data_IF_914795763980
#
_entry.id   IF_914795763980
#
_cell.length_a   1.000
_cell.length_b   1.000
_cell.length_c   1.000
_cell.angle_alpha   90.00
_cell.angle_beta   90.00
_cell.angle_gamma   90.00
#
_symmetry.space_group_name_H-M   'P 1'
#
loop_
_entity.id
_entity.type
_entity.pdbx_description
1 polymer ?
#
# COMPACT_ATOMS: atom_id res chain seq x y z
N UNK A 1 5.55 -6.58 -0.53
CA UNK A 1 5.88 -5.09 -0.51
C UNK A 1 6.13 -4.37 0.51
N UNK A 2 5.55 -5.19 2.02
CA UNK A 2 6.35 -3.77 2.93
C UNK A 2 8.22 -4.51 3.14
N UNK A 3 8.27 -5.38 2.84
CA UNK A 3 9.77 -5.34 2.50
C UNK A 3 10.93 -4.55 2.34
N UNK A 4 9.96 -3.58 1.16
CA UNK A 4 10.55 -2.74 0.31
C UNK A 4 10.15 -1.35 0.67
N UNK A 5 9.01 -1.26 1.04
CA UNK A 5 8.19 -0.16 1.25
C UNK A 5 8.60 0.11 2.92
N UNK A 6 8.24 -0.85 4.18
CA UNK A 6 8.20 -0.48 5.49
C UNK A 6 9.72 -1.37 5.95
N UNK A 7 10.51 -1.81 5.19
CA UNK A 7 12.21 -2.52 5.62
C UNK A 7 11.50 -3.83 6.83
N UNK A 8 10.15 -4.07 6.82
CA UNK A 8 9.63 -5.24 7.50
C UNK A 8 8.80 -6.33 7.17
N UNK A 9 8.66 -7.38 7.27
CA UNK A 9 8.03 -8.05 7.39
C UNK A 9 6.59 -8.02 8.04
N UNK A 10 5.79 -9.13 7.87
CA UNK A 10 4.48 -8.94 8.72
C UNK A 10 4.48 -9.24 9.97
N UNK A 11 5.37 -9.36 10.48
CA UNK A 11 5.52 -10.33 11.56
C UNK A 11 6.82 -9.52 12.43
N UNK A 12 7.26 -8.68 11.67
CA UNK A 12 7.92 -7.23 12.16
C UNK A 12 9.36 -7.74 11.86
N UNK A 13 10.23 -8.48 11.29
CA UNK A 13 11.00 -9.17 11.05
C UNK A 13 11.54 -8.43 9.72
N UNK A 14 12.55 -7.61 10.63
CA UNK A 14 13.60 -6.75 9.27
C UNK A 14 14.07 -7.30 7.65
N UNK A 15 13.21 -7.17 6.56
CA UNK A 15 13.78 -7.46 5.64
C UNK A 15 14.49 -6.08 4.70
N UNK A 16 15.46 -6.55 3.80
CA UNK A 16 16.11 -5.34 3.20
C UNK A 16 16.11 -6.22 1.56
N UNK A 17 14.86 -5.40 1.26
CA UNK A 17 15.03 -5.87 -0.42
C UNK A 17 15.44 -4.91 -1.13
N UNK A 18 16.09 -5.02 -2.11
CA UNK A 18 16.21 -3.40 -3.54
C UNK A 18 15.02 -3.56 -4.45
N UNK A 19 15.05 -2.90 -4.99
CA UNK A 19 14.23 -2.46 -6.75
C UNK A 19 14.30 -3.53 -7.08
N UNK A 20 15.12 -4.18 -7.20
CA UNK A 20 15.12 -5.32 -8.53
C UNK A 20 14.93 -6.50 -7.83
N UNK A 21 15.02 -6.67 -6.49
CA UNK A 21 14.49 -7.93 -5.97
C UNK A 21 12.77 -8.01 -5.78
N UNK A 22 12.84 -6.76 -5.52
CA UNK A 22 11.13 -6.30 -5.25
C UNK A 22 10.17 -6.53 -6.72
N UNK A 23 11.05 -6.09 -7.50
CA UNK A 23 10.19 -6.19 -9.11
C UNK A 23 10.04 -7.89 -9.27
N UNK A 24 11.28 -8.14 -8.99
CA UNK A 24 11.50 -10.06 -9.21
C UNK A 24 10.25 -10.83 -8.71
N UNK A 25 10.14 -10.32 -7.80
CA UNK A 25 8.85 -10.78 -6.37
C UNK A 25 7.74 -10.72 -7.28
N UNK A 26 7.30 -9.39 -7.31
CA UNK A 26 5.99 -8.70 -7.91
C UNK A 26 5.53 -9.27 -9.35
N UNK A 27 6.65 -9.51 -10.10
CA UNK A 27 6.50 -10.03 -11.44
C UNK A 27 6.33 -11.83 -11.08
N UNK A 28 6.72 -12.60 -10.68
CA UNK A 28 6.88 -13.71 -10.05
C UNK A 28 5.79 -14.09 -9.65
N UNK A 29 4.80 -13.17 -8.77
CA UNK A 29 3.49 -13.65 -7.92
C UNK A 29 2.34 -13.49 -9.17
N UNK A 30 2.53 -12.29 -9.99
CA UNK A 30 1.73 -12.45 -11.19
C UNK A 30 1.68 -12.94 -12.08
N UNK A 31 2.93 -13.69 -12.42
CA UNK A 31 2.53 -14.83 -13.86
C UNK A 31 2.03 -15.96 -12.95
N UNK A 32 2.26 -16.18 -11.80
CA UNK A 32 1.27 -17.62 -11.53
C UNK A 32 -0.32 -17.50 -11.58
N UNK A 33 -0.68 -16.30 -12.00
CA UNK A 33 -2.19 -16.18 -11.51
C UNK A 33 -3.23 -15.70 -13.23
N UNK A 34 -3.92 -16.08 -13.59
CA UNK A 34 -4.60 -15.58 -14.75
C UNK A 34 -4.77 -14.10 -14.64
N UNK A 35 -4.31 -13.50 -16.15
CA UNK A 35 -5.08 -12.02 -15.84
C UNK A 35 -6.30 -12.08 -15.68
N UNK A 36 -7.47 -12.03 -15.65
CA UNK A 36 -8.62 -11.59 -14.78
C UNK A 36 -8.56 -11.94 -13.19
N UNK A 37 -7.86 -13.24 -12.72
CA UNK A 37 -7.47 -13.36 -11.42
C UNK A 37 -6.52 -11.88 -10.74
N UNK A 38 -5.52 -11.70 -11.63
CA UNK A 38 -4.18 -10.57 -11.22
C UNK A 38 -6.18 -9.28 -11.04
N UNK A 39 -6.38 -8.92 -11.53
CA UNK A 39 -7.27 -7.54 -11.83
C UNK A 39 -8.20 -7.68 -10.60
N UNK A 40 -8.55 -9.00 -10.00
CA UNK A 40 -9.43 -9.07 -8.89
C UNK A 40 -9.17 -9.62 -7.65
N UNK A 41 -7.77 -9.50 -7.60
CA UNK A 41 -7.27 -9.97 -6.55
C UNK A 41 -7.79 -8.56 -5.18
N UNK A 42 -7.62 -8.49 -4.19
CA UNK A 42 -7.47 -7.72 -3.05
C UNK A 42 -6.29 -6.94 -2.88
N UNK A 43 -5.91 -6.07 -2.62
CA UNK A 43 -4.62 -5.37 -2.02
C UNK A 43 -5.07 -4.89 -0.91
N UNK A 44 -4.69 -5.14 0.02
CA UNK A 44 -4.26 -4.50 1.24
C UNK A 44 -3.12 -4.00 1.85
N UNK A 45 -2.65 -2.83 2.17
CA UNK A 45 -1.66 -2.54 3.03
C UNK A 45 -1.60 -2.79 4.51
N UNK A 46 -2.83 -3.15 5.21
CA UNK A 46 -2.82 -3.57 6.48
C UNK A 46 -4.10 -4.36 6.44
N UNK A 47 -4.06 -4.61 7.77
CA UNK A 47 -5.67 -5.06 8.54
C UNK A 47 -5.78 -5.05 9.64
N UNK A 48 -6.87 -5.28 10.28
CA UNK A 48 -7.20 -5.98 11.61
C UNK A 48 -6.27 -7.04 12.33
N UNK A 49 -5.39 -7.86 11.61
CA UNK A 49 -4.61 -9.21 12.24
C UNK A 49 -3.47 -8.44 12.06
N UNK A 50 -2.79 -7.49 12.08
CA UNK A 50 -1.53 -6.95 11.30
C UNK A 50 -1.51 -5.25 12.32
N UNK A 51 -0.48 -5.34 12.36
CA UNK A 51 0.18 -3.82 12.20
C UNK A 51 -0.63 -2.90 11.13
N UNK A 52 -0.47 -1.21 12.27
CA UNK A 52 -1.17 -0.21 10.97
C UNK A 52 0.50 0.01 10.09
N UNK A 53 -0.06 -0.19 8.79
CA UNK A 53 1.64 0.30 7.78
C UNK A 53 2.15 1.93 8.32
N UNK A 54 1.24 2.70 8.93
CA UNK A 54 1.98 3.92 9.35
C UNK A 54 2.78 3.45 10.95
N UNK A 55 2.65 2.41 11.36
CA UNK A 55 3.41 1.75 12.97
C UNK A 55 4.33 1.13 12.41
N UNK A 56 4.25 0.87 11.33
CA UNK A 56 5.89 0.00 10.76
C UNK A 56 6.96 0.77 10.23
N UNK A 57 6.43 1.89 9.30
CA UNK A 57 7.26 2.75 8.59
C UNK A 57 8.32 3.69 10.17
N UNK A 58 7.68 4.05 11.18
CA UNK A 58 8.42 4.52 12.39
C UNK A 58 8.86 6.08 12.26
N UNK A 59 10.23 5.83 12.02
CA UNK A 59 10.96 7.43 11.36
C UNK A 59 10.65 7.39 9.98
N UNK A 60 10.43 6.45 9.02
CA UNK A 60 10.11 7.01 7.36
C UNK A 60 8.71 6.96 7.14
N UNK A 61 8.14 7.81 8.39
CA UNK A 61 6.82 8.36 7.62
C UNK A 61 6.76 8.39 6.15
N UNK A 62 7.69 9.52 5.41
CA UNK A 62 7.45 10.00 3.92
C UNK A 62 7.48 8.65 3.27
N UNK A 63 7.36 7.23 3.30
CA UNK A 63 7.36 6.43 2.57
C UNK A 63 5.69 6.20 2.45
N UNK A 64 4.51 6.70 3.44
CA UNK A 64 3.40 6.57 3.35
C UNK A 64 2.69 6.84 2.22
N UNK A 65 2.88 7.75 1.76
CA UNK A 65 2.38 8.43 0.07
C UNK A 65 2.67 7.47 -0.52
N UNK A 66 4.39 6.99 -0.82
CA UNK A 66 4.21 6.24 -1.87
C UNK A 66 4.06 4.73 -2.21
N UNK A 67 3.48 3.97 -1.12
CA UNK A 67 2.43 3.28 -0.68
C UNK A 67 1.35 3.37 -0.87
N UNK A 68 0.55 4.63 -0.59
CA UNK A 68 -0.62 4.78 -1.24
C UNK A 68 -0.62 5.26 -2.90
N UNK A 69 0.20 5.26 -3.32
CA UNK A 69 0.43 5.68 -4.61
C UNK A 69 0.48 4.39 -5.32
N UNK A 70 1.55 3.58 -5.16
CA UNK A 70 1.37 2.43 -5.28
C UNK A 70 0.05 0.87 -5.37
N UNK A 71 -0.47 1.57 -4.04
CA UNK A 71 -1.93 0.88 -3.53
C UNK A 71 -3.10 0.97 -4.80
N UNK A 72 -2.71 2.33 -5.12
CA UNK A 72 -3.81 2.62 -6.68
C UNK A 72 -3.71 2.56 -7.70
N UNK A 73 -2.02 2.02 -8.15
CA UNK A 73 -1.22 2.26 -9.27
C UNK A 73 -1.05 0.43 -9.82
N UNK A 74 -1.24 -0.20 -8.53
CA UNK A 74 -1.00 -1.37 -9.12
C UNK A 74 -2.63 -2.20 -9.25
N UNK A 75 -2.22 -3.57 -10.08
CA UNK A 75 -3.29 -4.32 -10.51
C UNK A 75 -4.21 -5.04 -9.33
N UNK A 76 -5.34 -4.69 -9.55
CA UNK A 76 -6.26 -5.75 -8.42
C UNK A 76 -7.48 -4.58 -7.59
N UNK A 77 -7.82 -4.78 -6.71
CA UNK A 77 -8.96 -3.96 -6.20
C UNK A 77 -8.37 -3.66 -5.14
N UNK A 78 -7.72 -2.33 -5.14
CA UNK A 78 -7.55 -1.82 -3.47
C UNK A 78 -8.55 -1.90 -2.17
N UNK A 79 -8.09 -2.43 -1.36
CA UNK A 79 -8.83 -2.42 -0.05
C UNK A 79 -8.01 -1.56 1.35
N UNK A 80 -8.96 -0.56 1.73
CA UNK A 80 -8.34 0.47 2.20
C UNK A 80 -8.54 -0.13 3.78
N UNK A 81 -8.15 0.03 4.61
CA UNK A 81 -8.76 -0.68 6.70
C UNK A 81 -8.68 1.21 6.94
N UNK A 82 -9.90 1.18 7.53
CA UNK A 82 -10.24 2.36 7.61
C UNK A 82 -10.13 3.14 8.86
N UNK A 83 -9.25 4.28 8.56
CA UNK A 83 -8.32 5.17 9.42
C UNK A 83 -6.97 5.17 8.70
N UNK A 84 -6.37 4.57 7.61
CA UNK A 84 -5.04 4.71 6.96
C UNK A 84 -5.26 5.70 6.32
N UNK A 85 -6.41 6.31 5.72
CA UNK A 85 -6.38 7.69 4.99
C UNK A 85 -6.36 8.79 5.75
N UNK A 86 -6.58 8.87 7.10
CA UNK A 86 -6.35 10.06 8.11
C UNK A 86 -5.29 9.35 8.38
N UNK A 87 -4.30 8.67 8.00
CA UNK A 87 -3.26 8.42 9.12
C UNK A 87 -3.23 7.92 11.03
N UNK A 88 -4.27 6.81 10.87
CA UNK A 88 -4.43 6.24 12.42
C UNK A 88 -3.02 5.14 12.57
N UNK A 89 -2.81 5.28 13.58
CA UNK A 89 -1.26 4.31 13.95
C UNK A 89 -2.23 2.96 14.99
N UNK A 90 -1.47 2.05 14.95
CA UNK A 90 -1.63 0.88 15.21
C UNK A 90 -0.65 -0.10 15.83
N UNK A 91 -0.41 -0.63 17.15
CA UNK A 91 0.24 -1.93 16.65
C UNK A 91 -0.39 -3.53 16.46
N UNK A 92 0.33 -4.58 16.51
CA UNK A 92 -0.66 -5.63 16.49
C UNK A 92 -1.86 -5.90 17.02
N UNK A 93 -3.01 -6.49 16.52
CA UNK A 93 -4.08 -7.23 17.28
C UNK A 93 -3.97 -7.16 19.10
N UNK A 94 -4.45 -5.96 19.86
CA UNK A 94 -5.63 -6.04 19.54
C UNK A 94 -5.60 -4.30 19.02
N UNK A 95 -4.21 -3.42 19.53
CA UNK A 95 -3.80 -2.34 19.01
C UNK A 95 -4.05 -1.84 17.81
N UNK A 96 -4.65 -2.60 16.71
CA UNK A 96 -4.49 -2.16 15.40
C UNK A 96 -5.86 -1.68 15.19
N UNK A 97 -6.87 -2.01 15.88
CA UNK A 97 -8.64 -1.53 16.60
C UNK A 97 -8.88 -0.72 16.80
N UNK A 98 -8.05 0.65 16.80
CA UNK A 98 -8.22 1.56 17.78
C UNK A 98 -9.62 2.65 16.86
N UNK A 99 -10.41 3.22 17.59
CA UNK A 99 -11.83 4.07 17.38
C UNK A 99 -11.03 5.52 16.72
N UNK A 100 -12.24 5.43 15.08
CA UNK A 100 -11.97 6.35 14.10
C UNK A 100 -11.80 7.39 14.74
N UNK A 101 -10.97 8.43 14.38
CA UNK A 101 -10.58 10.00 15.22
C UNK A 101 -11.61 10.76 14.49
N UNK A 102 -12.89 11.11 14.70
CA UNK A 102 -13.75 11.90 14.16
C UNK A 102 -13.16 13.23 14.04
N UNK A 103 -12.09 13.83 14.85
CA UNK A 103 -12.11 15.22 15.45
C UNK A 103 -11.19 15.52 14.19
N UNK A 104 -11.58 16.71 13.25
CA UNK A 104 -10.50 16.65 12.01
C UNK A 104 -8.85 17.03 12.16
N UNK A 105 -8.80 17.62 13.31
CA UNK A 105 -7.57 17.84 14.00
C UNK A 105 -6.52 16.69 13.83
N UNK A 106 -7.47 15.79 14.50
CA UNK A 106 -6.55 14.02 14.81
C UNK A 106 -6.58 13.69 13.33
N UNK A 107 -6.97 14.12 12.23
CA UNK A 107 -6.46 13.26 10.91
C UNK A 107 -5.32 13.92 10.00
N UNK A 108 -4.65 13.21 9.64
CA UNK A 108 -3.66 14.20 8.73
C UNK A 108 -4.34 13.89 7.07
N UNK A 109 -5.19 15.71 6.85
CA UNK A 109 -5.92 16.14 5.76
C UNK A 109 -5.01 15.49 4.41
N UNK A 110 -3.50 15.73 4.64
CA UNK A 110 -2.76 15.92 3.25
C UNK A 110 -2.93 14.51 3.21
N UNK A 111 -2.36 13.80 4.04
CA UNK A 111 -3.05 12.42 3.58
C UNK A 111 -4.23 11.89 3.35
N UNK A 112 -5.25 12.56 3.36
CA UNK A 112 -6.56 12.41 3.48
C UNK A 112 -6.82 12.77 2.08
N UNK A 113 -6.11 13.85 1.39
CA UNK A 113 -6.43 14.63 0.43
C UNK A 113 -5.72 13.96 -0.86
N UNK A 114 -4.68 13.26 -0.63
CA UNK A 114 -3.92 11.95 -1.26
C UNK A 114 -4.64 11.30 -1.64
N UNK A 115 -5.32 10.20 -0.59
CA UNK A 115 -6.50 9.05 -1.17
C UNK A 115 -7.49 9.39 -1.96
N UNK A 116 -8.24 10.75 -1.50
CA UNK A 116 -8.69 11.62 -2.63
C UNK A 116 -8.92 11.19 -4.21
N UNK A 117 -7.61 11.95 -4.56
CA UNK A 117 -6.82 12.16 -5.64
C UNK A 117 -6.51 10.88 -6.37
N UNK A 118 -6.12 9.86 -5.54
CA UNK A 118 -5.51 8.63 -5.96
C UNK A 118 -6.75 7.83 -6.67
N UNK A 119 -8.23 7.57 -6.00
CA UNK A 119 -9.05 7.17 -6.11
C UNK A 119 -9.93 7.93 -7.35
N UNK A 120 -9.62 8.82 -7.04
CA UNK A 120 -10.59 10.07 -8.88
C UNK A 120 -9.64 9.77 -9.56
N UNK A 121 -8.01 9.46 -9.17
CA UNK A 121 -7.32 9.41 -10.88
C UNK A 121 -7.90 7.69 -10.63
N UNK A 122 -7.59 6.83 -10.44
CA UNK A 122 -8.17 5.31 -10.80
C UNK A 122 -8.92 4.87 -11.10
N UNK A 123 -10.31 5.88 -10.42
CA UNK A 123 -11.77 5.72 -11.22
C UNK A 123 -11.79 6.64 -12.96
N UNK A 124 -10.77 7.43 -13.28
CA UNK A 124 -10.86 8.19 -14.36
C UNK A 124 -9.75 7.04 -15.47
N UNK A 125 -9.04 6.45 -15.00
CA UNK A 125 -7.93 5.78 -15.98
C UNK A 125 -8.38 4.31 -15.87
N UNK A 126 -8.94 3.89 -17.40
CA UNK A 126 -9.00 2.47 -17.33
C UNK A 126 -7.82 2.05 -17.54
N UNK A 127 -6.34 2.78 -17.58
CA UNK A 127 -5.20 1.60 -17.62
C UNK A 127 -4.83 1.01 -16.37
N UNK A 128 -4.95 2.08 -15.24
CA UNK A 128 -5.04 1.86 -13.99
C UNK A 128 -5.78 0.71 -13.43
N UNK A 129 -6.61 0.48 -14.07
CA UNK A 129 -8.22 -0.67 -13.61
C UNK A 129 -8.30 -2.02 -14.27
N UNK A 130 -7.91 -1.54 -15.56
CA UNK A 130 -7.77 -2.95 -16.57
C UNK A 130 -6.75 -3.19 -17.67
N UNK A 131 -5.98 -2.07 -17.16
CA UNK A 131 -4.30 -2.43 -17.92
C UNK A 131 -3.67 -3.20 -18.03
N UNK A 132 -2.28 -3.55 -18.87
CA UNK A 132 -1.37 -4.18 -18.51
C UNK A 132 -0.71 -3.95 -17.62
N UNK A 133 0.57 -4.39 -17.06
CA UNK A 133 1.44 -3.57 -15.84
C UNK A 133 3.12 -4.40 -16.34
N UNK A 134 3.55 -3.76 -16.56
CA UNK A 134 4.90 -3.80 -16.93
C UNK A 134 5.56 -3.10 -16.18
N UNK A 135 7.00 -3.75 -15.58
CA UNK A 135 7.73 -2.87 -14.39
C UNK A 135 8.64 -2.61 -15.17
N UNK A 136 9.58 -1.93 -15.08
CA UNK A 136 10.67 -0.56 -15.99
C UNK A 136 11.66 -0.16 -14.71
N UNK A 137 12.69 -0.63 -14.92
CA UNK A 137 14.18 -0.17 -14.25
C UNK A 137 14.85 0.76 -15.10
N UNK A 138 15.16 1.93 -14.50
CA UNK A 138 16.08 2.77 -15.51
C UNK A 138 17.36 2.92 -15.04
N UNK A 139 18.39 2.48 -15.52
CA UNK A 139 19.50 2.86 -14.31
C UNK A 139 20.03 4.33 -14.66
N UNK A 140 19.58 4.85 -13.59
CA UNK A 140 20.95 6.04 -13.74
C UNK A 140 22.09 5.96 -13.57
N UNK A 141 22.49 6.41 -14.83
CA UNK A 141 24.63 6.18 -15.09
C UNK A 141 24.56 8.13 -14.91
#
# INVERSE_FOLDING_TARGET
>A
MWGFLANTDISYDPQQIDAQTCMAWMDNYRAGLSHQQQLRMFNQLDSHDTARFKTLLGRDIARLPLAVVWLFTWPGVPCIYYGDEVGLDGKNDPFCRKPFPWQVEKQDTALFALYQRMIALRKKSQALRRGGCQCCMRKIT
#
